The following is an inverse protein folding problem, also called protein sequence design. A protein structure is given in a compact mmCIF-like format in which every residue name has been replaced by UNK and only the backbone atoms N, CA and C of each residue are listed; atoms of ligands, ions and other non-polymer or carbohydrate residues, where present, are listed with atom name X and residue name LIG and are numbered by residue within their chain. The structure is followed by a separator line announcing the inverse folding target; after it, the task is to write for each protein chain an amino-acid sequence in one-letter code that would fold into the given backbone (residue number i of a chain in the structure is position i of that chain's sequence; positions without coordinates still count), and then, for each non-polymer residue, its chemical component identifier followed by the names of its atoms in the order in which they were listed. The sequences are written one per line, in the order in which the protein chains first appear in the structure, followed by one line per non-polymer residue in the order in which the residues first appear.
data_IF_025672448199
#
_entry.id   IF_025672448199
#
_cell.length_a   1.000
_cell.length_b   1.000
_cell.length_c   1.000
_cell.angle_alpha   90.00
_cell.angle_beta   90.00
_cell.angle_gamma   90.00
#
_symmetry.space_group_name_H-M   'P 1'
#
loop_
_entity.id
_entity.type
_entity.pdbx_description
1 polymer ?
#
# COMPACT_ATOMS: atom_id res chain seq x y z
N UNK A 1 0.06 -7.47 28.34
CA UNK A 1 -1.01 -7.54 27.40
C UNK A 1 -0.13 -6.87 26.17
N UNK A 2 0.41 -6.49 25.01
CA UNK A 2 0.81 -5.37 24.44
C UNK A 2 -0.12 -4.23 24.02
N UNK A 3 -0.06 -3.08 24.21
CA UNK A 3 -0.84 -1.94 23.76
C UNK A 3 -0.38 -1.94 22.14
N UNK A 4 -1.75 -2.13 21.45
CA UNK A 4 -2.04 -2.36 20.35
C UNK A 4 -1.83 -0.67 19.38
N UNK A 5 -1.96 0.08 20.43
CA UNK A 5 -2.33 1.47 19.44
C UNK A 5 -1.37 2.18 19.75
N UNK A 6 -0.20 2.13 20.68
CA UNK A 6 0.71 3.28 21.38
C UNK A 6 1.21 3.43 19.74
N UNK A 7 1.66 4.98 19.95
CA UNK A 7 2.57 5.46 18.68
C UNK A 7 4.45 6.29 18.97
N UNK A 8 4.63 6.25 18.00
CA UNK A 8 6.10 6.62 18.28
C UNK A 8 6.15 7.84 17.69
N UNK A 9 7.05 8.78 17.77
CA UNK A 9 7.74 10.39 17.88
C UNK A 9 7.30 10.56 16.95
N UNK A 10 7.50 10.02 15.68
CA UNK A 10 6.37 10.56 14.71
C UNK A 10 4.94 10.02 14.32
N UNK A 11 4.63 10.03 15.31
CA UNK A 11 2.90 9.45 15.50
C UNK A 11 2.53 7.92 14.87
N UNK A 12 3.42 7.22 14.20
CA UNK A 12 3.17 6.05 13.99
C UNK A 12 2.58 5.09 14.29
N UNK A 13 1.60 3.93 15.04
CA UNK A 13 1.23 3.49 15.29
C UNK A 13 1.77 1.52 14.84
N UNK A 14 1.94 0.62 15.70
CA UNK A 14 2.30 -0.63 14.67
C UNK A 14 2.11 -1.07 12.97
N UNK A 15 0.15 -0.85 12.92
CA UNK A 15 -0.39 -0.31 11.75
C UNK A 15 -0.10 0.25 10.60
N UNK A 16 0.54 1.50 11.38
CA UNK A 16 1.26 2.81 9.97
C UNK A 16 2.55 1.75 9.77
N UNK A 17 3.25 1.36 10.53
CA UNK A 17 4.43 0.18 10.08
C UNK A 17 4.08 -1.13 9.00
N UNK A 18 3.19 -1.92 9.73
CA UNK A 18 2.75 -2.97 8.84
C UNK A 18 1.92 -2.84 7.46
N UNK A 19 1.21 -1.56 7.54
CA UNK A 19 0.82 -0.97 5.91
C UNK A 19 2.00 -0.39 5.31
N UNK A 20 3.20 -0.30 5.80
CA UNK A 20 4.39 0.64 5.12
C UNK A 20 5.79 -0.90 4.79
N UNK A 21 5.63 -1.79 5.76
CA UNK A 21 6.69 -2.60 5.29
C UNK A 21 6.62 -3.48 4.27
N UNK A 22 7.62 -3.44 3.89
CA UNK A 22 8.27 -4.09 2.27
C UNK A 22 8.40 -5.59 3.30
N UNK A 23 7.52 -6.29 3.41
CA UNK A 23 7.87 -7.94 3.77
C UNK A 23 7.97 -8.51 2.93
N UNK A 24 9.41 -9.45 2.89
CA UNK A 24 9.72 -10.27 2.16
C UNK A 24 8.68 -11.51 1.43
N UNK A 25 7.70 -11.40 1.79
CA UNK A 25 6.27 -12.02 1.04
C UNK A 25 5.15 -11.14 1.98
N UNK A 26 4.35 -10.79 0.58
CA UNK A 26 3.12 -10.07 0.60
C UNK A 26 2.12 -10.56 1.68
N UNK A 27 1.87 -12.06 1.50
CA UNK A 27 1.11 -12.78 2.65
C UNK A 27 1.68 -12.39 3.98
N UNK A 28 2.76 -12.22 4.86
CA UNK A 28 3.18 -11.97 5.92
C UNK A 28 2.88 -11.05 6.19
N UNK A 29 2.71 -9.81 5.73
CA UNK A 29 2.32 -8.40 5.64
C UNK A 29 0.99 -8.36 5.85
N UNK A 30 -0.32 -9.05 4.91
CA UNK A 30 -1.55 -9.04 5.19
C UNK A 30 -1.90 -9.88 6.42
N UNK A 31 -1.01 -10.66 6.74
CA UNK A 31 -1.48 -11.30 8.45
C UNK A 31 -1.27 -10.78 9.40
N UNK A 32 -0.20 -9.96 9.71
CA UNK A 32 0.38 -8.90 10.79
C UNK A 32 -0.98 -7.81 10.44
N UNK A 33 -1.45 -7.00 9.50
CA UNK A 33 -2.36 -6.06 9.43
C UNK A 33 -3.46 -6.84 10.34
N UNK A 34 -4.09 -7.75 9.71
CA UNK A 34 -5.28 -8.76 9.92
C UNK A 34 -5.28 -8.98 11.93
N UNK A 35 -4.04 -9.36 12.11
CA UNK A 35 -3.83 -9.50 13.43
C UNK A 35 -3.80 -8.29 14.00
N UNK A 36 -3.40 -7.27 14.03
CA UNK A 36 -3.31 -6.20 14.40
C UNK A 36 -4.70 -5.21 14.62
N UNK A 37 -5.12 -5.52 13.30
CA UNK A 37 -6.90 -4.93 13.11
C UNK A 37 -8.01 -5.88 14.06
N UNK A 38 -7.66 -7.19 14.11
CA UNK A 38 -8.18 -8.19 15.19
C UNK A 38 -7.89 -7.86 16.99
N UNK A 39 -6.97 -7.50 16.91
CA UNK A 39 -6.49 -6.94 18.35
C UNK A 39 -6.92 -5.03 18.66
N UNK A 40 -8.27 -4.74 17.77
CA UNK A 40 -8.63 -3.36 17.90
C UNK A 40 -7.44 -2.38 17.80
N UNK A 41 -6.50 -2.47 16.67
CA UNK A 41 -5.70 -1.41 16.15
C UNK A 41 -6.88 0.05 15.13
N UNK A 42 -6.45 0.72 15.67
CA UNK A 42 -7.13 2.36 15.72
C UNK A 42 -6.57 2.39 13.83
N UNK A 43 -7.49 2.31 12.78
CA UNK A 43 -7.25 2.75 11.57
C UNK A 43 -7.24 4.01 11.07
N UNK A 44 -7.28 5.22 11.76
CA UNK A 44 -7.70 6.55 11.63
C UNK A 44 -6.65 7.25 12.56
N UNK A 45 -5.80 6.62 12.88
CA UNK A 45 -4.43 7.53 13.58
C UNK A 45 -3.92 8.13 12.45
N UNK A 46 -3.68 9.35 12.52
CA UNK A 46 -3.22 10.01 11.62
C UNK A 46 -1.61 10.03 12.11
N UNK A 47 -0.54 9.59 11.19
CA UNK A 47 1.07 10.28 11.39
C UNK A 47 1.54 11.87 11.55
N UNK A 48 2.83 11.89 12.28
CA UNK A 48 3.55 13.26 11.51
C UNK A 48 3.49 13.83 10.06
N UNK A 49 3.18 13.04 9.25
CA UNK A 49 3.15 13.27 7.85
C UNK A 49 1.78 13.02 7.57
N UNK A 50 0.77 13.32 7.85
CA UNK A 50 -0.63 13.66 7.45
C UNK A 50 -0.85 12.06 6.71
N UNK A 51 -0.65 11.09 7.06
CA UNK A 51 -1.02 10.06 6.49
C UNK A 51 -1.57 9.11 7.61
N UNK A 52 -3.04 8.15 7.05
CA UNK A 52 -3.24 7.20 7.99
C UNK A 52 -2.47 5.68 7.36
N UNK A 53 -3.10 4.74 8.20
CA UNK A 53 -2.58 3.41 8.08
C UNK A 53 -2.66 3.22 6.24
N UNK A 54 -4.10 3.46 5.68
CA UNK A 54 -4.86 3.05 4.85
C UNK A 54 -4.12 3.43 3.46
N UNK A 55 -2.96 5.13 4.02
CA UNK A 55 -2.38 5.69 2.91
C UNK A 55 -1.19 4.93 3.13
N UNK A 56 -0.44 4.82 3.49
CA UNK A 56 1.12 3.82 3.92
C UNK A 56 0.91 2.53 3.23
N UNK A 57 -0.42 2.03 2.96
CA UNK A 57 -0.81 0.54 2.03
C UNK A 57 -0.53 0.98 1.06
N UNK A 58 -1.47 2.27 0.55
CA UNK A 58 -1.59 2.06 -0.99
C UNK A 58 -0.35 2.47 -1.59
N UNK A 59 0.57 3.67 -0.31
CA UNK A 59 1.47 4.41 -0.98
C UNK A 59 2.71 2.98 -1.44
N UNK A 60 2.86 2.12 -0.01
CA UNK A 60 3.26 0.94 -0.36
C UNK A 60 3.05 0.17 -1.70
N UNK A 61 1.84 -0.78 -1.71
CA UNK A 61 1.62 -0.98 -3.02
C UNK A 61 1.62 -0.32 -4.60
N UNK A 62 1.56 0.70 -4.51
CA UNK A 62 2.18 1.47 -5.84
C UNK A 62 3.75 1.37 -6.09
N UNK A 63 4.18 1.26 -4.90
CA UNK A 63 5.83 1.18 -4.86
C UNK A 63 6.16 -0.41 -5.41
N UNK A 64 5.60 -1.16 -4.76
CA UNK A 64 5.92 -2.47 -5.21
C UNK A 64 5.18 -2.94 -6.49
N UNK A 65 4.54 -2.47 -6.92
CA UNK A 65 3.90 -2.30 -8.49
C UNK A 65 5.11 -1.86 -9.39
N UNK A 66 6.01 -1.19 -9.01
CA UNK A 66 6.86 0.23 -9.65
C UNK A 66 8.71 -0.83 -9.54
N UNK A 67 8.45 -1.76 -8.09
CA UNK A 67 9.73 -2.40 -8.10
C UNK A 67 9.45 -3.75 -8.78
N UNK A 68 8.59 -4.45 -8.62
CA UNK A 68 8.03 -5.26 -9.33
C UNK A 68 9.25 -6.51 -9.85
N UNK A 69 9.90 -7.17 -9.03
CA UNK A 69 11.26 -7.72 -10.14
C UNK A 69 9.71 -8.96 -10.82
N UNK A 70 9.80 -9.01 -11.94
CA UNK A 70 9.17 -10.13 -12.92
C UNK A 70 10.27 -11.19 -12.48
N UNK A 71 9.83 -12.34 -11.44
CA UNK A 71 10.03 -13.44 -11.12
C UNK A 71 10.62 -14.31 -12.61
N UNK A 72 11.36 -13.95 -13.36
CA UNK A 72 11.78 -14.97 -14.47
C UNK A 72 12.19 -15.99 -14.25
N UNK A 73 11.57 -17.24 -14.54
CA UNK A 73 12.23 -18.62 -14.79
C UNK A 73 11.22 -19.17 -16.06
N UNK A 74 9.76 -18.65 -16.22
CA UNK A 74 9.05 -18.77 -17.75
C UNK A 74 8.42 -17.81 -17.84
N UNK A 75 8.87 -17.44 -19.60
CA UNK A 75 8.27 -16.46 -20.04
C UNK A 75 6.65 -16.61 -20.69
N UNK A 76 5.40 -15.86 -20.03
CA UNK A 76 4.47 -16.25 -20.23
C UNK A 76 3.95 -15.31 -21.26
N UNK A 77 3.35 -15.87 -22.53
CA UNK A 77 3.26 -15.51 -23.41
C UNK A 77 1.62 -14.37 -23.59
N UNK A 78 1.55 -14.08 -21.97
CA UNK A 78 0.22 -13.16 -22.11
C UNK A 78 0.90 -12.53 -20.33
N UNK A 79 1.53 -11.47 -20.20
CA UNK A 79 1.71 -10.96 -19.08
C UNK A 79 0.78 -10.11 -18.28
N UNK A 80 -0.13 -10.72 -17.23
CA UNK A 80 -0.90 -10.45 -16.20
C UNK A 80 0.08 -10.46 -14.98
N UNK A 81 -0.23 -8.44 -14.65
CA UNK A 81 0.28 -8.65 -13.15
C UNK A 81 -0.90 -8.35 -11.97
N UNK A 82 -1.30 -9.50 -11.26
CA UNK A 82 -2.40 -9.58 -10.41
C UNK A 82 -1.80 -8.68 -9.25
N UNK A 83 -2.57 -7.99 -8.48
CA UNK A 83 -2.51 -6.76 -7.32
C UNK A 83 -3.54 -7.67 -6.16
N UNK A 84 -2.65 -7.92 -4.75
CA UNK A 84 -3.86 -8.43 -4.09
C UNK A 84 -4.32 -7.14 -3.45
N UNK A 85 -5.61 -7.08 -3.56
CA UNK A 85 -6.25 -6.10 -2.63
C UNK A 85 -6.75 -6.76 -1.69
N UNK A 86 -6.47 -7.84 -0.59
CA UNK A 86 -7.38 -8.42 0.62
C UNK A 86 -6.99 -7.44 1.97
N UNK A 87 -6.04 -7.26 2.11
CA UNK A 87 -5.51 -6.21 3.24
C UNK A 87 -5.74 -4.57 2.96
N UNK A 88 -6.16 -4.41 1.37
CA UNK A 88 -6.63 -2.94 1.27
C UNK A 88 -8.43 -3.11 1.58
N UNK A 89 -9.20 -3.98 0.87
CA UNK A 89 -10.50 -4.23 1.26
C UNK A 89 -10.75 -4.45 3.07
N UNK A 90 -9.96 -5.12 3.56
CA UNK A 90 -9.70 -5.59 4.82
C UNK A 90 -9.82 -4.00 5.76
N UNK A 91 -8.56 -3.03 5.13
CA UNK A 91 -9.01 -1.77 5.88
C UNK A 91 -10.05 -1.39 5.56
N UNK A 92 -10.56 -1.15 4.63
CA UNK A 92 -11.65 -0.29 4.24
C UNK A 92 -12.94 -0.81 5.18
N UNK A 93 -12.92 -1.75 5.20
CA UNK A 93 -14.32 -2.67 5.99
C UNK A 93 -13.93 -2.17 7.58
N UNK A 94 -12.98 -1.83 7.93
CA UNK A 94 -12.46 -2.10 9.25
C UNK A 94 -12.86 -0.90 9.64
N UNK A 95 -13.47 0.00 8.71
CA UNK A 95 -13.73 1.45 9.32
C UNK A 95 -12.86 2.43 9.24
N UNK A 96 -11.69 2.39 8.18
CA UNK A 96 -10.87 3.20 7.96
C UNK A 96 -12.09 4.53 7.13
N UNK A 97 -11.91 5.37 7.43
CA UNK A 97 -12.31 6.75 6.98
C UNK A 97 -12.21 7.34 5.44
N UNK A 98 -13.19 7.19 4.91
CA UNK A 98 -12.87 7.78 3.73
C UNK A 98 -13.12 9.07 3.09
N UNK A 99 -12.23 9.84 3.27
CA UNK A 99 -12.37 11.35 3.35
C UNK A 99 -11.00 11.43 3.42
N UNK A 100 -10.55 12.72 2.19
CA UNK A 100 -9.38 13.35 2.14
C UNK A 100 -8.62 14.12 3.60
N UNK A 101 -7.69 13.52 3.60
CA UNK A 101 -7.27 14.22 5.08
C UNK A 101 -6.92 15.84 5.51
N UNK A 102 -7.34 16.83 3.98
CA UNK A 102 -7.23 18.01 4.29
C UNK A 102 -8.27 18.45 5.20
N UNK A 103 -9.66 17.96 5.38
CA UNK A 103 -10.67 18.55 5.95
C UNK A 103 -10.52 17.71 7.98
N UNK A 104 -9.95 16.81 7.68
CA UNK A 104 -9.81 16.02 8.81
C UNK A 104 -8.26 17.14 9.50
N UNK A 105 -7.48 17.48 8.65
CA UNK A 105 -6.23 18.44 9.89
C UNK A 105 -6.99 20.02 9.87
N UNK A 106 -7.76 20.19 8.84
CA UNK A 106 -8.61 21.24 9.30
C UNK A 106 -9.31 21.36 10.62
N UNK A 107 -10.39 20.37 10.67
CA UNK A 107 -10.95 20.02 11.69
C UNK A 107 -10.00 19.62 12.91
N UNK A 108 -9.09 19.31 12.85
CA UNK A 108 -8.21 18.39 14.56
C UNK A 108 -7.17 18.92 14.29
N UNK A 109 -6.79 20.06 13.74
CA UNK A 109 -5.37 20.98 14.16
C UNK A 109 -5.60 22.56 13.48
N UNK A 110 -6.82 23.18 13.95
CA UNK A 110 -7.00 24.60 14.31
C UNK A 110 -5.84 25.10 14.90
N UNK A 111 -5.05 24.97 15.49
CA UNK A 111 -4.31 25.64 16.18
C UNK A 111 -2.71 24.65 16.68
N UNK A 112 -1.75 26.07 16.34
CA UNK A 112 -0.45 25.82 16.46
C UNK A 112 0.89 24.93 15.88
N UNK A 113 0.14 24.44 14.85
CA UNK A 113 1.49 23.88 13.75
C UNK A 113 1.47 23.84 12.46
N UNK A 114 1.90 25.41 11.97
CA UNK A 114 2.82 25.61 10.67
C UNK A 114 3.69 24.69 10.61
N UNK A 115 3.77 23.33 10.51
CA UNK A 115 5.23 23.03 10.11
C UNK A 115 5.69 22.72 8.42
N UNK A 116 7.10 23.50 8.70
CA UNK A 116 7.30 22.92 6.87
C UNK A 116 7.19 21.91 6.39
N UNK A 117 6.58 21.76 5.33
CA UNK A 117 6.51 20.15 4.50
C UNK A 117 7.70 19.70 4.39
N UNK A 118 7.71 18.56 4.56
CA UNK A 118 9.49 17.77 3.97
C UNK A 118 9.07 18.12 2.86
N UNK A 119 10.53 18.25 1.96
CA UNK A 119 10.75 18.45 0.48
C UNK A 119 10.38 17.22 -0.08
N UNK A 120 10.75 16.47 0.06
CA UNK A 120 10.52 15.08 -1.23
C UNK A 120 9.55 14.19 -1.07
N UNK A 121 8.27 15.05 -0.33
CA UNK A 121 7.25 13.83 -0.39
C UNK A 121 6.32 14.53 -1.43
N UNK A 122 5.39 13.40 -2.22
CA UNK A 122 4.62 14.05 -3.18
C UNK A 122 3.12 14.89 -2.60
N UNK A 123 3.42 15.86 -3.19
CA UNK A 123 2.30 17.19 -2.62
C UNK A 123 0.96 16.63 -2.63
N UNK A 124 0.59 15.42 -2.67
CA UNK A 124 -0.80 14.32 -2.75
C UNK A 124 -1.35 14.20 -2.08
N UNK A 125 -2.46 14.40 -0.95
CA UNK A 125 -2.64 14.17 0.22
C UNK A 125 -4.04 12.96 0.11
N UNK A 126 -4.54 13.13 -1.14
CA UNK A 126 -5.70 12.20 -1.81
C UNK A 126 -4.79 11.00 -2.21
N UNK A 127 -5.48 10.13 -1.37
CA UNK A 127 -5.60 8.23 -1.90
C UNK A 127 -5.93 8.68 -2.89
N UNK A 128 -7.44 9.18 -3.02
CA UNK A 128 -8.08 8.36 -4.45
C UNK A 128 -7.10 9.33 -5.63
N UNK A 129 -7.03 10.35 -5.14
CA UNK A 129 -6.18 10.82 -6.50
C UNK A 129 -4.75 9.26 -7.04
N UNK A 130 -4.49 9.66 -5.85
CA UNK A 130 -3.02 9.03 -6.01
C UNK A 130 -3.11 7.21 -6.43
N UNK A 131 -4.04 6.38 -6.18
CA UNK A 131 -4.87 5.35 -6.97
C UNK A 131 -4.75 5.94 -8.34
N UNK A 132 -5.56 7.03 -8.79
CA UNK A 132 -5.82 7.27 -9.97
C UNK A 132 -4.78 7.79 -10.83
N UNK A 133 -3.67 8.32 -10.49
CA UNK A 133 -2.75 8.82 -11.12
C UNK A 133 -1.43 7.37 -11.25
N UNK A 134 -1.76 6.44 -10.51
CA UNK A 134 -1.08 5.57 -11.02
C UNK A 134 -1.83 3.98 -11.62
N UNK A 135 -2.86 4.49 -12.06
CA UNK A 135 -3.86 3.79 -12.68
C UNK A 135 -4.33 2.51 -12.24
N UNK A 136 -4.64 2.58 -10.89
CA UNK A 136 -4.96 1.44 -10.07
C UNK A 136 -7.30 1.97 -9.76
N UNK A 137 -6.99 1.90 -11.45
CA UNK A 137 -8.93 2.44 -11.51
C UNK A 137 -10.10 1.59 -10.54
N UNK A 138 -9.69 0.22 -10.52
CA UNK A 138 -10.44 -0.94 -9.30
C UNK A 138 -10.31 -0.38 -8.08
N UNK A 139 -9.32 -0.31 -7.72
CA UNK A 139 -9.47 0.24 -6.22
C UNK A 139 -9.87 1.72 -5.90
N UNK A 140 -9.33 2.69 -6.94
CA UNK A 140 -10.44 3.75 -6.70
C UNK A 140 -12.18 3.74 -7.15
N UNK A 141 -12.27 2.95 -7.53
CA UNK A 141 -13.81 2.63 -7.78
C UNK A 141 -14.49 2.27 -6.80
N UNK A 142 -13.82 1.36 -5.69
CA UNK A 142 -14.00 0.53 -4.53
C UNK A 142 -13.85 1.52 -3.70
N UNK A 143 -13.15 2.53 -3.35
CA UNK A 143 -13.01 3.16 -2.35
C UNK A 143 -14.10 4.31 -2.69
N UNK A 144 -15.24 4.97 -4.15
CA UNK A 144 -16.27 5.51 -4.15
C UNK A 144 -17.22 4.99 -3.66
N UNK A 145 -17.22 3.51 -4.44
CA UNK A 145 -18.42 2.67 -3.76
C UNK A 145 -18.59 2.58 -2.28
N UNK A 146 -17.34 2.61 -1.63
CA UNK A 146 -17.41 2.22 -0.08
C UNK A 146 -17.43 3.69 0.56
N UNK A 147 -17.96 5.11 0.30
CA UNK A 147 -18.72 5.78 0.36
C UNK A 147 -16.92 7.41 0.53
N UNK A 148 -16.28 7.52 -0.36
CA UNK A 148 -15.02 7.84 -0.31
C UNK A 148 -15.82 9.31 -0.81
N UNK A 149 -15.56 10.75 0.46
CA UNK A 149 -16.07 11.77 -0.06
C UNK A 149 -15.99 12.67 -1.11
N UNK A 150 -16.19 12.29 -2.57
CA UNK A 150 -15.58 12.84 -3.31
C UNK A 150 -16.21 14.25 -3.89
N UNK A 151 -17.46 15.27 -3.08
CA UNK A 151 -17.27 16.19 -3.74
C UNK A 151 -16.14 17.27 -2.81
N UNK A 152 -15.38 16.73 -1.72
CA UNK A 152 -14.81 17.77 -0.69
C UNK A 152 -13.20 17.49 -1.75
N UNK A 153 -12.95 16.63 -2.91
CA UNK A 153 -11.82 16.87 -3.64
C UNK A 153 -12.30 17.33 -4.90
N UNK A 154 -11.27 18.97 -4.86
CA UNK A 154 -11.44 20.30 -5.81
C UNK A 154 -10.58 19.39 -6.79
N UNK A 155 -9.79 18.81 -6.98
CA UNK A 155 -9.02 18.06 -8.05
C UNK A 155 -10.17 17.42 -8.92
N UNK A 156 -11.49 16.73 -8.86
CA UNK A 156 -12.19 16.32 -9.70
C UNK A 156 -12.62 16.57 -10.85
N UNK A 157 -12.82 18.28 -10.70
CA UNK A 157 -13.57 18.97 -11.64
C UNK A 157 -12.55 19.32 -12.20
N UNK A 158 -11.37 19.71 -12.28
CA UNK A 158 -10.31 19.98 -13.22
C UNK A 158 -9.65 18.48 -13.52
N UNK A 159 -9.37 17.49 -13.48
CA UNK A 159 -8.98 16.45 -13.26
C UNK A 159 -9.59 15.40 -14.62
N UNK A 160 -8.57 15.88 -16.01
CA UNK A 160 -9.00 15.31 -17.02
C UNK A 160 -8.24 13.92 -17.42
N UNK A 161 -9.58 13.11 -17.30
CA UNK A 161 -8.62 11.73 -17.12
C UNK A 161 -8.20 11.26 -18.97
N UNK A 162 -7.76 11.43 -20.27
CA UNK A 162 -7.30 11.52 -20.98
C UNK A 162 -5.64 11.74 -20.81
N UNK A 163 -5.89 12.54 -20.28
CA UNK A 163 -4.28 13.35 -19.88
C UNK A 163 -3.53 12.20 -19.21
N UNK A 164 -4.28 11.28 -18.28
CA UNK A 164 -3.63 10.65 -17.62
C UNK A 164 -2.48 9.31 -18.44
N UNK A 165 -1.09 9.79 -18.39
CA UNK A 165 -0.55 8.65 -19.28
C UNK A 165 0.23 7.91 -17.77
N UNK A 166 -0.55 6.70 -17.77
CA UNK A 166 -0.02 5.54 -16.71
C UNK A 166 -0.35 4.43 -18.25
N UNK A 167 -0.09 4.59 -19.31
CA UNK A 167 -0.21 3.42 -20.15
C UNK A 167 1.15 2.56 -20.65
N UNK A 168 2.41 3.10 -19.37
CA UNK A 168 3.54 2.85 -19.43
C UNK A 168 3.73 2.65 -17.93
N UNK A 169 3.80 0.90 -17.37
CA UNK A 169 4.59 0.69 -16.12
C UNK A 169 5.63 0.48 -16.12
N UNK A 170 6.55 1.47 -15.71
CA UNK A 170 8.50 1.42 -15.12
C UNK A 170 8.11 -0.16 -14.58
N UNK A 171 9.17 -1.27 -14.51
CA UNK A 171 8.99 -2.00 -13.54
C UNK A 171 10.69 -1.75 -13.53
N UNK A 172 11.05 -2.29 -12.78
CA UNK A 172 12.64 -2.58 -11.88
C UNK A 172 13.77 -2.66 -13.57
N UNK A 173 13.38 -3.61 -14.40
CA UNK A 173 14.06 -4.17 -15.38
C UNK A 173 13.65 -4.02 -17.43
N UNK A 174 12.50 -2.81 -17.19
CA UNK A 174 12.36 -2.68 -18.22
C UNK A 174 10.84 -1.43 -17.95
N UNK A 175 10.35 -1.02 -19.41
CA UNK A 175 8.94 -0.42 -19.42
C UNK A 175 8.02 -1.62 -19.86
N UNK A 176 6.89 -1.46 -19.57
CA UNK A 176 5.76 -2.69 -20.29
C UNK A 176 4.74 -1.63 -20.64
N UNK A 177 3.73 -1.84 -21.58
CA UNK A 177 2.69 -1.23 -21.95
C UNK A 177 1.50 -1.99 -21.42
N UNK A 178 0.10 -1.15 -20.81
CA UNK A 178 -0.63 -1.32 -20.20
C UNK A 178 -1.81 -1.85 -21.12
N UNK A 179 -1.89 -3.05 -21.50
CA UNK A 179 -2.91 -3.38 -22.71
C UNK A 179 -4.40 -2.64 -22.21
N UNK A 180 -4.94 -2.85 -21.36
CA UNK A 180 -6.29 -2.98 -20.57
C UNK A 180 -6.52 -1.62 -20.31
N UNK A 181 -5.25 -0.45 -20.43
CA UNK A 181 -5.71 0.54 -19.64
C UNK A 181 -6.85 1.75 -20.39
N UNK A 182 -7.21 1.72 -21.47
CA UNK A 182 -7.97 2.55 -22.29
C UNK A 182 -9.55 2.45 -22.17
N UNK A 183 -9.49 1.04 -21.96
CA UNK A 183 -10.68 0.36 -21.42
C UNK A 183 -11.04 0.87 -19.83
N UNK A 184 -10.13 0.90 -19.37
CA UNK A 184 -10.00 0.78 -17.58
C UNK A 184 -10.68 2.39 -17.34
N UNK A 185 -9.86 3.35 -18.09
CA UNK A 185 -10.62 4.69 -18.50
C UNK A 185 -11.82 4.72 -18.60
N UNK A 186 -12.08 4.71 -19.49
CA UNK A 186 -13.71 4.47 -19.88
C UNK A 186 -14.87 4.36 -18.87
N UNK A 187 -14.60 2.56 -18.70
CA UNK A 187 -15.05 2.35 -17.65
C UNK A 187 -15.20 2.88 -16.32
N UNK A 188 -14.13 3.14 -15.87
CA UNK A 188 -14.14 4.32 -14.70
C UNK A 188 -14.62 5.64 -15.14
N UNK A 189 -14.34 6.28 -15.90
CA UNK A 189 -14.90 7.28 -16.24
C UNK A 189 -16.37 7.43 -16.57
N UNK A 190 -17.23 6.45 -17.12
CA UNK A 190 -18.67 6.11 -16.91
C UNK A 190 -19.08 5.91 -15.70
N UNK A 191 -18.77 5.23 -14.96
CA UNK A 191 -18.74 4.71 -13.43
C UNK A 191 -18.54 6.49 -12.55
N UNK A 192 -17.78 6.98 -13.00
CA UNK A 192 -17.74 8.86 -12.45
C UNK A 192 -19.20 9.13 -12.48
N UNK A 193 -19.38 9.39 -14.25
CA UNK A 193 -20.30 10.26 -14.78
C UNK A 193 -21.37 9.74 -14.29
N UNK A 194 -22.38 8.61 -14.19
CA UNK A 194 -23.32 7.99 -13.68
C UNK A 194 -23.20 8.03 -12.19
N UNK A 195 -22.13 8.00 -11.38
CA UNK A 195 -21.97 8.03 -9.53
C UNK A 195 -22.03 9.61 -9.45
N UNK A 196 -21.95 10.60 -10.49
CA UNK A 196 -22.55 12.09 -10.32
C UNK A 196 -23.70 12.33 -10.97
N UNK A 197 -24.31 11.70 -11.62
CA UNK A 197 -25.50 11.83 -12.47
C UNK A 197 -26.79 11.49 -11.19
N UNK A 198 -26.43 10.31 -10.88
CA UNK A 198 -27.32 9.47 -9.57
C UNK A 198 -27.55 9.74 -8.54
N UNK A 199 -28.32 10.70 -8.12
CA UNK A 199 -28.82 10.98 -6.35
C UNK A 199 -28.29 9.62 -5.75
N UNK A 200 -27.21 9.93 -4.78
CA UNK A 200 -26.79 8.69 -3.86
C UNK A 200 -28.05 8.31 -3.17
N UNK A 201 -28.41 6.66 -3.56
CA UNK A 201 -29.59 6.25 -3.55
C UNK A 201 -29.49 6.40 -2.14
N UNK A 202 -30.81 6.32 -1.06
CA UNK A 202 -30.91 6.43 0.20
C UNK A 202 -30.19 5.58 1.12
N UNK A 203 -30.27 4.46 0.92
CA UNK A 203 -29.28 3.24 0.44
C UNK A 203 -27.90 3.66 1.17
N UNK A 204 -27.40 4.22 0.37
CA UNK A 204 -25.88 4.41 0.07
C UNK A 204 -25.25 5.66 1.61
N UNK A 205 -26.33 6.73 1.48
CA UNK A 205 -26.01 7.36 2.60
C UNK A 205 -26.80 6.98 3.87
N UNK A 206 -27.27 6.03 3.85
CA UNK A 206 -27.73 5.12 5.39
C UNK A 206 -26.78 4.27 5.32
N UNK A 207 -26.04 3.62 4.86
CA UNK A 207 -24.75 2.45 4.88
C UNK A 207 -23.58 3.69 5.35
N UNK A 208 -23.18 4.30 4.71
CA UNK A 208 -22.13 5.49 5.03
C UNK A 208 -22.31 6.26 6.47
N UNK A 209 -23.51 6.44 6.61
CA UNK A 209 -24.47 7.19 8.19
C UNK A 209 -23.86 5.75 9.08
N UNK A 210 -24.38 4.61 9.50
CA UNK A 210 -23.99 3.54 9.82
C UNK A 210 -22.75 3.33 10.09
N UNK A 211 -22.30 3.22 8.98
CA UNK A 211 -20.82 2.74 8.84
C UNK A 211 -19.86 3.72 9.46
N UNK A 212 -19.86 5.04 9.73
CA UNK A 212 -19.80 6.30 10.06
C UNK A 212 -19.58 6.47 12.19
N UNK A 213 -21.01 5.90 12.14
CA UNK A 213 -21.03 5.44 13.48
C UNK A 213 -20.38 4.38 14.29
N UNK A 214 -20.58 3.30 13.49
CA UNK A 214 -19.45 2.26 13.68
C UNK A 214 -17.84 2.73 14.14
N UNK A 215 -17.71 2.76 13.16
CA UNK A 215 -16.09 3.70 13.62
C UNK A 215 -15.90 4.54 14.20
N UNK A 216 -16.66 5.35 14.43
CA UNK A 216 -16.87 6.18 16.02
C UNK A 216 -16.97 4.98 17.45
N UNK A 217 -17.44 4.26 17.34
CA UNK A 217 -17.85 3.55 18.46
C UNK A 217 -17.14 2.35 18.68
N UNK A 218 -16.48 1.88 17.74
CA UNK A 218 -15.84 0.57 17.63
C UNK A 218 -14.22 0.46 16.61
N UNK A 219 -13.17 -0.10 17.30
CA UNK A 219 -12.08 -0.43 16.33
C UNK A 219 -12.00 -1.35 15.67
N UNK A 220 -11.47 -1.53 14.27
CA UNK A 220 -10.75 -2.64 13.72
C UNK A 220 -11.90 -3.52 13.66
N UNK A 221 -11.48 -5.06 13.63
CA UNK A 221 -12.76 -6.35 13.35
C UNK A 221 -13.88 -6.03 14.34
N UNK A 222 -14.18 -5.34 15.43
CA UNK A 222 -15.26 -4.91 16.66
C UNK A 222 -16.11 -4.59 15.24
N UNK A 223 -16.32 -3.84 14.21
CA UNK A 223 -17.11 -3.13 13.33
C UNK A 223 -17.57 -4.26 12.83
N UNK A 224 -17.19 -5.67 11.97
CA UNK A 224 -17.63 -6.60 11.45
C UNK A 224 -18.57 -7.61 12.31
N UNK A 225 -18.29 -7.44 14.05
CA UNK A 225 -18.98 -8.27 14.58
C UNK A 225 -20.32 -7.68 14.93
N UNK A 226 -20.27 -6.28 15.38
CA UNK A 226 -21.16 -5.23 15.62
C UNK A 226 -22.35 -5.33 14.17
N UNK A 227 -21.97 -5.60 12.92
CA UNK A 227 -22.52 -5.94 11.93
C UNK A 227 -23.29 -7.01 11.78
N UNK A 228 -22.66 -8.00 12.46
CA UNK A 228 -23.25 -9.38 12.53
C UNK A 228 -24.12 -9.61 13.69
N UNK A 229 -24.26 -8.71 15.05
CA UNK A 229 -25.00 -8.91 15.62
C UNK A 229 -26.41 -7.85 15.00
N UNK A 230 -26.33 -7.06 13.88
CA UNK A 230 -27.87 -6.74 13.86
C UNK A 230 -28.68 -7.31 13.47
N UNK A 231 -29.52 -7.07 13.78
CA UNK A 231 -31.33 -7.45 13.40
C UNK A 231 -31.74 -7.22 12.05
N UNK A 232 -31.10 -7.43 10.83
CA UNK A 232 -31.16 -6.95 9.84
C UNK A 232 -30.92 -8.23 8.67
N UNK A 233 -31.49 -8.54 7.32
CA UNK A 233 -31.55 -9.42 6.33
C UNK A 233 -29.93 -9.57 6.15
N UNK A 234 -29.59 -10.49 6.11
CA UNK A 234 -28.38 -11.19 5.56
C UNK A 234 -27.62 -10.16 4.38
N UNK A 235 -28.73 -10.00 3.41
CA UNK A 235 -28.51 -8.80 2.38
C UNK A 235 -28.08 -7.40 2.84
N UNK A 236 -28.30 -7.27 3.63
CA UNK A 236 -28.80 -5.90 4.66
C UNK A 236 -26.98 -5.71 5.15
N UNK A 237 -26.63 -7.17 5.73
CA UNK A 237 -25.33 -7.35 6.61
C UNK A 237 -23.93 -7.58 5.19
N UNK A 238 -24.80 -8.08 4.28
CA UNK A 238 -23.33 -7.60 3.52
C UNK A 238 -23.21 -6.55 2.58
N UNK A 239 -24.15 -6.06 2.20
CA UNK A 239 -24.08 -4.64 1.60
C UNK A 239 -23.78 -3.53 2.65
N UNK A 240 -23.77 -3.59 4.08
CA UNK A 240 -23.06 -3.09 5.27
C UNK A 240 -21.65 -3.31 5.47
N UNK A 241 -21.78 -4.48 5.24
CA UNK A 241 -20.26 -5.07 4.89
C UNK A 241 -19.30 -4.98 4.02
N UNK A 242 -19.94 -3.92 3.27
CA UNK A 242 -19.36 -3.52 1.78
C UNK A 242 -18.86 -5.20 0.99
N UNK A 243 -19.19 -5.81 1.25
CA UNK A 243 -18.98 -7.71 0.93
C UNK A 243 -19.61 -7.47 -0.79
N UNK A 244 -20.25 -6.90 -1.07
CA UNK A 244 -20.90 -7.05 -2.55
C UNK A 244 -19.62 -6.25 -3.42
N UNK A 245 -19.01 -5.06 -2.94
CA UNK A 245 -18.37 -4.26 -3.55
C UNK A 245 -16.89 -4.86 -3.71
N UNK A 246 -16.56 -5.89 -2.85
CA UNK A 246 -15.02 -6.36 -3.32
C UNK A 246 -14.69 -7.12 -4.15
N UNK A 247 -13.63 -6.15 -5.03
CA UNK A 247 -12.34 -7.12 -6.21
C UNK A 247 -11.37 -7.96 -5.06
N UNK A 248 -10.87 -9.03 -5.03
CA UNK A 248 -9.84 -8.97 -4.31
C UNK A 248 -8.55 -9.12 -4.77
N UNK A 249 -8.45 -8.85 -6.25
CA UNK A 249 -7.42 -8.54 -7.28
C UNK A 249 -7.45 -7.74 -8.30
N UNK A 250 -6.74 -7.06 -8.59
CA UNK A 250 -6.56 -6.06 -9.40
C UNK A 250 -5.45 -6.45 -10.79
N UNK A 251 -6.17 -6.61 -11.64
CA UNK A 251 -5.16 -7.24 -12.69
C UNK A 251 -4.49 -6.13 -14.09
N UNK A 252 -3.50 -5.90 -14.14
CA UNK A 252 -2.99 -5.48 -15.38
C UNK A 252 -2.40 -6.49 -16.23
N UNK A 253 -2.97 -5.88 -17.58
CA UNK A 253 -2.63 -6.65 -19.01
C UNK A 253 -1.08 -5.79 -19.64
N UNK A 254 -0.21 -6.58 -19.50
CA UNK A 254 0.75 -5.74 -19.64
C UNK A 254 1.43 -6.56 -21.22
N UNK A 255 2.17 -5.73 -22.16
CA UNK A 255 2.84 -6.11 -23.13
C UNK A 255 4.19 -5.84 -23.63
N UNK A 256 5.10 -6.61 -23.88
CA UNK A 256 6.44 -6.40 -23.91
C UNK A 256 6.39 -4.92 -24.73
N UNK A 257 7.22 -4.59 -24.51
CA UNK A 257 8.22 -3.66 -25.37
C UNK A 257 9.47 -3.69 -25.76
N UNK A 258 9.66 -3.78 -26.65
CA UNK A 258 10.85 -4.13 -27.13
C UNK A 258 12.45 -4.11 -26.51
N UNK A 259 12.34 -3.17 -25.08
CA UNK A 259 13.60 -2.83 -24.39
C UNK A 259 14.09 -3.65 -23.49
N UNK A 260 12.49 -4.49 -23.44
CA UNK A 260 12.61 -5.31 -22.14
C UNK A 260 13.31 -6.85 -22.47
N UNK A 261 14.13 -6.85 -23.26
CA UNK A 261 14.94 -7.74 -23.70
C UNK A 261 16.19 -7.42 -22.12
N UNK A 262 16.32 -8.86 -21.45
CA UNK A 262 17.54 -8.66 -21.11
C UNK A 262 18.78 -8.96 -21.32
N UNK A 263 19.79 -8.52 -21.26
CA UNK A 263 20.95 -8.51 -22.07
C UNK A 263 21.00 -10.36 -22.12
N UNK A 264 21.46 -10.60 -23.24
CA UNK A 264 21.36 -12.07 -24.03
C UNK A 264 22.50 -12.79 -22.41
N UNK A 265 22.09 -13.72 -21.83
CA UNK A 265 22.88 -14.73 -21.11
C UNK A 265 23.76 -15.40 -21.84
N UNK A 266 24.79 -14.97 -22.47
CA UNK A 266 25.65 -15.82 -22.84
C UNK A 266 26.12 -17.10 -22.36
N UNK A 267 24.90 -17.69 -22.73
CA UNK A 267 25.29 -19.60 -22.53
C UNK A 267 26.51 -19.93 -23.18
N UNK A 268 27.67 -19.82 -22.37
CA UNK A 268 28.63 -20.69 -22.25
C UNK A 268 28.20 -22.16 -22.04
N UNK A 269 28.22 -22.83 -23.28
CA UNK A 269 27.81 -24.52 -23.00
C UNK A 269 28.75 -25.29 -22.51
N UNK A 270 28.69 -25.75 -20.90
CA UNK A 270 28.73 -26.97 -20.96
C UNK A 270 29.63 -27.75 -22.21
N UNK A 271 30.78 -28.02 -22.71
CA UNK A 271 31.69 -28.48 -23.82
C UNK A 271 32.51 -29.29 -22.33
N UNK A 272 32.85 -30.72 -22.43
CA UNK A 272 33.29 -31.39 -21.73
C UNK A 272 34.59 -31.43 -22.79
N UNK A 273 35.49 -31.18 -22.11
CA UNK A 273 37.19 -32.05 -22.93
C UNK A 273 38.33 -31.62 -21.42
N UNK A 274 38.63 -32.93 -21.44
CA UNK A 274 40.13 -33.10 -20.00
C UNK A 274 41.19 -32.01 -21.18
N UNK A 275 41.96 -31.83 -20.06
CA UNK A 275 43.07 -32.02 -19.67
C UNK A 275 44.09 -30.98 -20.78
N UNK A 276 44.89 -29.88 -20.27
CA UNK A 276 46.58 -30.00 -20.86
C UNK A 276 46.47 -28.86 -19.63
N UNK A 277 47.68 -28.60 -18.54
CA UNK A 277 48.29 -27.87 -18.17
C UNK A 277 48.44 -26.46 -18.74
N UNK A 278 48.34 -25.81 -17.73
CA UNK A 278 49.79 -24.57 -17.36
C UNK A 278 49.17 -23.66 -16.57
N UNK A 279 50.50 -23.37 -15.84
CA UNK A 279 50.60 -22.30 -14.90
C UNK A 279 50.41 -21.02 -15.16
N UNK A 280 49.69 -20.27 -14.33
CA UNK A 280 50.01 -18.97 -14.12
C UNK A 280 49.20 -18.49 -12.53
N UNK A 281 50.02 -18.49 -11.85
CA UNK A 281 50.35 -17.59 -10.55
C UNK A 281 49.61 -16.15 -10.57
N UNK A 282 48.57 -15.98 -9.75
CA UNK A 282 48.09 -14.53 -9.85
C UNK A 282 48.23 -14.78 -7.78
N UNK A 283 48.85 -13.66 -7.32
CA UNK A 283 49.66 -13.51 -5.81
C UNK A 283 48.24 -12.74 -5.02
N UNK A 284 47.53 -13.63 -4.05
CA UNK A 284 46.63 -13.04 -3.31
C UNK A 284 47.32 -12.58 -1.96
N UNK A 285 48.25 -11.41 -2.16
CA UNK A 285 48.89 -11.04 -0.80
C UNK A 285 47.79 -10.87 0.26
N UNK A 286 47.81 -12.03 1.21
CA UNK A 286 47.17 -11.09 2.69
C UNK A 286 47.24 -10.21 2.98
N UNK A 287 46.17 -9.37 3.23
CA UNK A 287 45.91 -7.69 4.12
C UNK A 287 44.84 -8.61 5.22
N UNK A 288 46.28 -8.99 6.20
CA UNK A 288 46.08 -9.18 7.96
C UNK A 288 45.48 -7.69 8.29
N UNK A 289 44.18 -7.77 8.43
CA UNK A 289 42.87 -6.80 9.29
C UNK A 289 43.61 -7.23 10.61
N UNK A 290 44.64 -6.26 11.08
CA UNK A 290 45.06 -6.00 12.53
C UNK A 290 43.62 -5.59 13.31
N UNK A 291 42.72 -6.15 14.15
CA UNK A 291 42.30 -5.88 14.95
C UNK A 291 43.08 -5.04 16.39
N UNK A 292 42.54 -3.79 16.35
CA UNK A 292 43.17 -3.17 18.02
C UNK A 292 42.29 -3.15 19.28
N UNK A 293 42.90 -4.57 19.73
CA UNK A 293 42.30 -4.56 21.20
C UNK A 293 42.06 -3.39 22.19
N UNK A 294 41.36 -3.00 21.91
CA UNK A 294 40.85 -1.84 22.80
C UNK A 294 39.51 -1.03 23.11
N UNK A 295 38.40 -2.54 22.77
CA UNK A 295 37.24 -2.84 23.21
C UNK A 295 37.09 -2.96 24.24
N UNK A 296 36.50 -2.55 25.31
CA UNK A 296 36.01 -2.95 26.93
C UNK A 296 35.24 -3.79 26.99
N UNK A 297 35.62 -4.21 27.94
CA UNK A 297 34.23 -5.51 27.88
C UNK A 297 33.05 -5.46 28.32
N UNK A 298 32.19 -5.70 27.76
CA UNK A 298 30.67 -5.49 28.00
C UNK A 298 30.26 -5.91 29.31
N UNK A 299 31.16 -6.34 30.45
CA UNK A 299 30.93 -6.43 31.81
C UNK A 299 31.78 -4.79 32.52
N UNK A 300 32.52 -4.31 32.00
CA UNK A 300 33.11 -3.40 32.60
C UNK A 300 31.99 -1.95 32.58
N UNK A 301 31.21 -2.40 31.56
CA UNK A 301 29.89 -1.32 31.54
C UNK A 301 29.35 -1.57 32.19
N UNK A 302 28.97 -2.18 32.98
CA UNK A 302 28.05 -2.42 33.70
C UNK A 302 28.64 -1.87 35.36
N UNK A 303 29.17 -2.21 35.83
CA UNK A 303 29.94 -1.87 36.93
C UNK A 303 30.14 -0.09 37.20
N UNK A 304 30.46 0.44 35.72
CA UNK A 304 30.40 1.47 35.72
C UNK A 304 28.75 2.41 36.01
N UNK A 305 27.86 2.09 35.84
CA UNK A 305 26.80 2.01 36.17
C UNK A 305 26.05 1.95 37.56
N UNK A 306 26.38 1.18 38.52
CA UNK A 306 26.56 0.82 39.87
C UNK A 306 27.09 1.68 40.65
N UNK A 307 28.37 2.50 40.17
CA UNK A 307 28.65 3.48 41.38
C UNK A 307 28.39 4.94 41.17
N UNK A 308 26.67 5.62 40.60
CA UNK A 308 26.43 6.74 40.09
C UNK A 308 24.94 6.70 40.26
N UNK A 309 24.49 6.02 41.67
CA UNK A 309 22.94 5.47 42.57
C UNK A 309 23.67 5.51 43.75
#
# INVERSE_FOLDING_TARGET
MAEVNVVDYQRKSALHYACACEIETQKRGNDIIRLLITHGAKLNLISSEFRRPLDCFIYRMIKDIRELEILHDEVPSHQHLKIDLSSFNHLVRCGCVLAPIEDIVTTYFHDEYRMEMVPDFPDEISSLLFLIKNGLLTAATFLIQCGWEIEIEEWIDSFDISKLNVSTVQLKYGRCNRINMEKSKADFWNFLETFRKSTRSLSMLCINCIRKQMSLSSGGSEIETKIEALQVPEKIKSFINLTEFMQDEEIIMLEETASCRAPPRNRLGFGVMSSIMDSNTYDYSASTYQYSDDDLSFEDMIDQQLNLM
#
